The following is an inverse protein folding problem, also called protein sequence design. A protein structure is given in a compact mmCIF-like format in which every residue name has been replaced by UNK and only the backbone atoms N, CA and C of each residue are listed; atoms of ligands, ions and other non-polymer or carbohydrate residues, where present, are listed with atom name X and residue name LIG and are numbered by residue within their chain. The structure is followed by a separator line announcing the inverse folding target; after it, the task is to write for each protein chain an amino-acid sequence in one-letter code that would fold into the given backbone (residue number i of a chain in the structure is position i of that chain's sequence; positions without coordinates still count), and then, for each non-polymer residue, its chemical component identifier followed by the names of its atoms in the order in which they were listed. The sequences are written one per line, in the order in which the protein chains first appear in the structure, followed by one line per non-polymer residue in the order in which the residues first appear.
data_IF_035429404873
#
_entry.id   IF_035429404873
#
_cell.length_a   1.000
_cell.length_b   1.000
_cell.length_c   1.000
_cell.angle_alpha   90.00
_cell.angle_beta   90.00
_cell.angle_gamma   90.00
#
_symmetry.space_group_name_H-M   'P 1'
#
loop_
_entity.id
_entity.type
_entity.pdbx_description
1 polymer ?
#
# COMPACT_ATOMS: atom_id res chain seq x y z
N UNK A 1 -47.63 55.03 25.92
CA UNK A 1 -48.46 54.35 26.27
C UNK A 1 -49.45 52.99 25.32
N UNK A 2 -50.20 52.35 25.67
CA UNK A 2 -50.67 51.09 25.18
C UNK A 2 -50.05 49.87 24.53
N UNK A 3 -49.90 48.77 25.06
CA UNK A 3 -50.66 48.12 25.70
C UNK A 3 -51.16 47.01 24.27
N UNK A 4 -50.47 45.98 23.97
CA UNK A 4 -51.60 44.64 23.68
C UNK A 4 -50.76 43.09 24.26
N UNK A 5 -51.04 43.08 25.41
CA UNK A 5 -50.73 41.46 26.49
C UNK A 5 -51.43 40.65 25.22
N UNK A 6 -51.18 39.85 24.17
CA UNK A 6 -52.13 38.32 24.41
C UNK A 6 -51.29 37.26 25.18
N UNK A 7 -51.93 36.64 26.49
CA UNK A 7 -51.56 35.37 27.19
C UNK A 7 -51.85 34.27 26.45
N UNK A 8 -51.12 33.04 26.41
CA UNK A 8 -51.67 32.05 25.93
C UNK A 8 -51.15 31.89 24.19
N UNK A 9 -50.16 30.73 24.48
CA UNK A 9 -50.37 29.16 24.50
C UNK A 9 -48.80 28.59 24.63
N UNK A 10 -48.28 28.35 25.55
CA UNK A 10 -47.18 27.50 25.51
C UNK A 10 -47.62 26.03 24.71
N UNK A 11 -46.87 25.78 24.18
CA UNK A 11 -46.99 24.23 23.61
C UNK A 11 -45.46 23.94 22.46
N UNK A 12 -44.45 23.39 23.74
CA UNK A 12 -43.13 23.09 23.19
C UNK A 12 -43.76 21.96 21.75
N UNK A 13 -43.89 22.46 20.66
CA UNK A 13 -43.78 21.19 19.62
C UNK A 13 -42.36 20.81 18.93
N UNK A 14 -42.31 20.03 20.28
CA UNK A 14 -41.08 19.05 19.93
C UNK A 14 -41.08 18.39 18.59
N UNK A 15 -40.23 18.69 17.46
CA UNK A 15 -40.32 17.82 16.29
C UNK A 15 -40.11 16.57 16.45
N UNK A 16 -40.76 15.69 15.78
CA UNK A 16 -39.94 14.14 16.11
C UNK A 16 -39.16 14.15 14.94
N UNK A 17 -37.96 13.72 15.38
CA UNK A 17 -36.58 13.41 14.39
C UNK A 17 -36.62 12.38 14.99
N UNK A 18 -37.56 11.62 14.17
CA UNK A 18 -37.39 9.62 14.70
C UNK A 18 -37.78 9.00 13.43
N UNK A 19 -36.95 9.43 12.22
CA UNK A 19 -37.68 8.57 10.76
C UNK A 19 -36.31 8.63 10.23
N UNK A 20 -34.99 8.63 10.15
CA UNK A 20 -33.73 8.81 9.61
C UNK A 20 -32.51 7.71 9.77
N UNK A 21 -32.91 6.16 10.79
CA UNK A 21 -32.21 5.57 11.09
C UNK A 21 -32.11 4.12 10.88
N UNK A 22 -32.60 3.56 10.04
CA UNK A 22 -33.00 2.07 9.97
C UNK A 22 -32.71 1.72 8.63
N UNK A 23 -31.97 2.61 8.01
CA UNK A 23 -31.48 1.66 6.81
C UNK A 23 -30.06 1.92 6.46
N UNK A 24 -29.31 2.42 6.98
CA UNK A 24 -27.71 2.07 6.82
C UNK A 24 -27.16 0.86 7.24
N UNK A 25 -28.06 0.24 8.27
CA UNK A 25 -27.87 -1.46 8.83
C UNK A 25 -27.76 -2.64 7.45
N UNK A 26 -27.88 -1.96 6.55
CA UNK A 26 -27.70 -3.26 5.66
C UNK A 26 -26.68 -3.26 4.41
N UNK A 27 -26.12 -2.75 4.63
CA UNK A 27 -24.56 -2.59 4.36
C UNK A 27 -23.35 -2.87 5.15
N UNK A 28 -23.46 -3.61 6.25
CA UNK A 28 -22.71 -4.11 7.07
C UNK A 28 -22.31 -5.39 7.65
N UNK A 29 -22.46 -5.94 5.90
CA UNK A 29 -22.48 -7.65 5.75
C UNK A 29 -20.80 -7.44 5.25
N UNK A 30 -20.62 -7.81 6.48
CA UNK A 30 -18.88 -8.50 6.46
C UNK A 30 -18.33 -8.57 5.01
N UNK A 31 -18.15 -7.52 4.35
CA UNK A 31 -16.39 -7.73 3.76
C UNK A 31 -15.61 -8.82 4.11
N UNK A 32 -15.94 -9.88 3.45
CA UNK A 32 -14.95 -11.22 3.67
C UNK A 32 -13.79 -10.70 3.68
N UNK A 33 -13.27 -11.11 5.33
CA UNK A 33 -11.52 -11.02 4.84
C UNK A 33 -11.47 -11.45 3.79
N UNK A 34 -10.14 -10.94 3.63
CA UNK A 34 -9.38 -11.19 2.13
C UNK A 34 -8.65 -12.28 2.17
N UNK A 35 -9.22 -13.07 1.46
CA UNK A 35 -8.26 -14.33 1.99
C UNK A 35 -7.51 -14.80 0.84
N UNK A 36 -6.16 -14.23 0.81
CA UNK A 36 -5.27 -14.11 0.39
C UNK A 36 -5.23 -15.92 -0.18
N UNK A 37 -5.42 -16.27 -1.28
CA UNK A 37 -4.80 -16.88 -2.06
C UNK A 37 -3.50 -17.60 -1.76
N UNK A 38 -2.88 -18.60 -1.01
CA UNK A 38 -1.54 -18.80 -1.04
C UNK A 38 -0.64 -19.14 -2.13
N UNK A 39 -0.51 -18.15 -3.28
CA UNK A 39 0.38 -18.02 -4.07
C UNK A 39 1.54 -18.79 -3.84
N UNK A 40 2.00 -19.78 -4.42
CA UNK A 40 3.39 -20.50 -4.38
C UNK A 40 4.53 -19.49 -4.38
N UNK A 41 5.74 -18.84 -3.25
CA UNK A 41 6.37 -18.71 -3.99
C UNK A 41 7.58 -19.58 -5.04
N UNK A 42 7.90 -19.08 -6.10
CA UNK A 42 9.05 -19.79 -6.73
C UNK A 42 9.83 -20.03 -6.14
N UNK A 43 11.00 -20.84 -6.19
CA UNK A 43 12.75 -21.00 -5.53
C UNK A 43 13.37 -19.65 -5.84
N UNK A 44 13.74 -18.63 -7.20
CA UNK A 44 13.67 -17.49 -7.40
C UNK A 44 13.30 -17.06 -6.68
N UNK A 45 11.71 -16.43 -5.72
CA UNK A 45 11.21 -15.30 -5.17
C UNK A 45 11.94 -15.68 -3.34
N UNK A 46 11.89 -16.84 -3.03
CA UNK A 46 12.39 -17.17 -1.78
C UNK A 46 14.04 -16.95 -1.81
N UNK A 47 15.02 -17.35 -2.61
CA UNK A 47 16.18 -16.41 -2.90
C UNK A 47 16.21 -15.45 -2.47
N UNK A 48 15.97 -14.55 -3.62
CA UNK A 48 15.59 -13.14 -3.14
C UNK A 48 15.22 -12.41 -2.19
N UNK A 49 13.95 -13.20 -1.40
CA UNK A 49 13.66 -12.76 -0.09
C UNK A 49 14.88 -13.04 0.98
N UNK A 50 15.38 -13.87 0.88
CA UNK A 50 16.51 -14.55 1.63
C UNK A 50 17.46 -13.27 2.01
N UNK A 51 18.09 -12.87 0.85
CA UNK A 51 18.80 -11.52 0.49
C UNK A 51 18.64 -10.33 1.18
N UNK A 52 17.22 -10.03 0.87
CA UNK A 52 16.88 -8.80 1.02
C UNK A 52 15.68 -8.11 1.69
N UNK A 53 15.61 -9.23 2.55
CA UNK A 53 14.48 -9.29 3.92
C UNK A 53 15.49 -8.29 5.28
N UNK A 54 15.02 -7.48 5.89
CA UNK A 54 15.79 -6.63 7.17
C UNK A 54 16.83 -5.80 5.96
N UNK A 55 17.09 -5.84 4.87
CA UNK A 55 17.97 -5.09 4.49
C UNK A 55 17.46 -4.03 3.65
N UNK A 56 16.49 -4.31 2.81
CA UNK A 56 15.49 -3.18 1.87
C UNK A 56 14.53 -2.90 2.49
N UNK A 57 14.48 -1.55 3.11
CA UNK A 57 12.82 -1.48 3.05
C UNK A 57 11.58 -1.55 2.13
N UNK A 58 10.41 -2.16 2.89
CA UNK A 58 8.91 -3.07 2.78
C UNK A 58 8.89 -3.82 2.93
N UNK A 59 7.80 -4.63 2.67
CA UNK A 59 7.24 -6.36 2.10
C UNK A 59 7.83 -6.88 1.61
N UNK A 60 7.48 -8.23 1.94
CA UNK A 60 7.98 -8.96 0.76
C UNK A 60 7.71 -8.86 -0.61
N UNK A 61 6.14 -8.19 -1.07
CA UNK A 61 5.00 -8.16 -2.59
C UNK A 61 6.41 -6.87 -2.94
N UNK A 62 6.34 -5.82 -2.12
CA UNK A 62 7.33 -4.93 -2.38
C UNK A 62 8.69 -5.19 -2.84
N UNK A 63 8.91 -5.73 -2.56
CA UNK A 63 10.85 -6.49 -2.49
C UNK A 63 10.78 -7.15 -3.56
N UNK A 64 9.62 -7.80 -3.84
CA UNK A 64 9.76 -8.67 -4.98
C UNK A 64 9.42 -8.14 -5.86
N UNK A 65 8.60 -7.07 -6.06
CA UNK A 65 8.24 -6.08 -7.49
C UNK A 65 9.71 -5.18 -7.31
N UNK A 66 10.49 -4.90 -6.77
CA UNK A 66 11.46 -3.88 -6.59
C UNK A 66 12.61 -5.03 -7.50
N UNK A 67 13.37 -5.84 -6.94
CA UNK A 67 13.68 -7.07 -7.42
C UNK A 67 13.56 -6.84 -8.86
N UNK A 68 12.37 -7.11 -9.40
CA UNK A 68 11.48 -7.30 -10.89
C UNK A 68 11.72 -5.96 -11.69
N UNK A 69 11.69 -5.06 -11.09
CA UNK A 69 11.81 -3.91 -11.90
C UNK A 69 13.31 -3.29 -12.09
N UNK A 70 14.22 -3.37 -11.18
CA UNK A 70 15.56 -3.78 -11.45
C UNK A 70 16.06 -4.34 -12.28
N UNK A 71 15.85 -5.64 -12.85
CA UNK A 71 16.18 -6.05 -13.47
C UNK A 71 15.72 -5.48 -15.29
N UNK A 72 14.68 -5.30 -14.88
CA UNK A 72 13.47 -4.69 -16.22
C UNK A 72 14.35 -3.32 -16.70
N UNK A 73 14.99 -2.45 -15.83
CA UNK A 73 15.49 -1.72 -15.74
C UNK A 73 17.18 -1.48 -16.63
N UNK A 74 17.57 -2.74 -16.19
CA UNK A 74 19.01 -3.38 -16.49
C UNK A 74 18.99 -3.94 -18.22
N UNK A 75 18.06 -4.40 -18.29
CA UNK A 75 17.82 -5.08 -19.51
C UNK A 75 17.53 -4.03 -20.44
N UNK A 76 16.89 -3.15 -20.10
CA UNK A 76 16.74 -1.52 -20.68
C UNK A 76 17.54 -0.93 -21.22
N UNK A 77 19.33 -1.27 -20.54
CA UNK A 77 20.14 -0.60 -21.08
C UNK A 77 20.82 0.45 -19.61
N UNK A 78 19.43 0.72 -18.55
CA UNK A 78 20.08 1.44 -17.97
C UNK A 78 21.14 1.28 -17.03
N UNK A 79 22.41 2.00 -16.82
CA UNK A 79 23.44 1.39 -15.86
C UNK A 79 23.00 0.73 -14.35
N UNK A 80 23.80 0.23 -13.99
CA UNK A 80 23.64 -0.49 -12.60
C UNK A 80 23.27 0.71 -11.74
N UNK A 81 24.41 1.67 -11.68
CA UNK A 81 24.41 2.87 -10.83
C UNK A 81 23.34 3.58 -10.58
N UNK A 82 22.80 4.05 -11.78
CA UNK A 82 21.52 4.93 -11.86
C UNK A 82 20.05 3.85 -11.64
N UNK A 83 20.22 2.48 -11.79
CA UNK A 83 19.38 2.00 -11.11
C UNK A 83 18.95 1.47 -9.53
N UNK A 84 20.30 1.81 -9.00
CA UNK A 84 20.94 1.88 -7.57
C UNK A 84 19.57 3.17 -7.03
N UNK A 85 20.30 4.60 -7.43
CA UNK A 85 20.36 5.63 -7.07
C UNK A 85 18.93 6.04 -6.76
N UNK A 86 18.01 5.33 -8.81
CA UNK A 86 16.48 5.44 -8.45
C UNK A 86 15.82 5.16 -7.67
N UNK A 87 15.81 3.49 -7.23
CA UNK A 87 15.43 3.03 -6.27
C UNK A 87 15.71 3.13 -4.78
N UNK A 88 16.49 3.58 -4.69
CA UNK A 88 17.10 4.08 -3.58
C UNK A 88 15.89 5.27 -2.80
N UNK A 89 16.16 6.19 -3.79
CA UNK A 89 15.10 7.42 -3.96
C UNK A 89 14.25 7.07 -4.23
N UNK A 90 13.51 6.21 -4.65
CA UNK A 90 12.18 6.01 -4.76
C UNK A 90 10.90 5.22 -3.70
N UNK A 91 12.21 4.56 -2.98
CA UNK A 91 11.77 3.81 -1.81
C UNK A 91 12.10 3.72 -0.31
N UNK A 92 13.16 5.31 -0.44
CA UNK A 92 13.21 5.57 1.22
C UNK A 92 14.15 4.43 1.26
N UNK A 93 14.72 4.05 0.14
CA UNK A 93 16.07 3.12 1.05
C UNK A 93 17.27 4.00 0.76
N UNK A 94 18.88 3.46 1.23
CA UNK A 94 20.28 3.52 1.04
C UNK A 94 21.07 3.09 -0.31
N UNK A 95 21.77 3.79 -1.26
CA UNK A 95 22.00 3.37 -2.07
C UNK A 95 22.82 1.96 -1.76
N UNK A 96 23.80 1.69 -0.63
CA UNK A 96 23.80 0.38 -0.02
C UNK A 96 22.78 -0.56 0.29
N UNK A 97 21.84 -0.05 0.62
CA UNK A 97 20.50 -1.37 0.58
C UNK A 97 20.24 -1.45 -0.90
N UNK A 98 20.23 -0.59 -1.76
CA UNK A 98 19.61 -0.80 -2.98
C UNK A 98 20.78 -1.34 -3.66
N UNK A 99 21.87 -1.34 -3.71
CA UNK A 99 22.92 -2.33 -4.59
C UNK A 99 23.03 -3.88 -3.58
N UNK A 100 22.33 -4.32 -2.59
CA UNK A 100 22.13 -5.24 -2.19
C UNK A 100 20.85 -5.91 -2.95
N UNK A 101 19.96 -5.24 -3.01
CA UNK A 101 18.64 -5.86 -3.50
C UNK A 101 19.04 -6.16 -5.03
N UNK A 102 19.85 -5.36 -5.78
CA UNK A 102 20.27 -5.05 -7.17
C UNK A 102 21.14 -6.63 -7.34
N UNK A 103 22.29 -6.63 -6.31
CA UNK A 103 23.27 -7.64 -6.29
C UNK A 103 22.44 -8.74 -5.97
N UNK A 104 21.25 -9.33 -5.65
CA UNK A 104 20.24 -10.05 -5.45
C UNK A 104 19.52 -10.59 -6.50
N UNK A 105 19.05 -9.70 -7.08
CA UNK A 105 18.44 -9.82 -8.28
C UNK A 105 18.97 -9.97 -9.43
N UNK A 106 20.50 -9.94 -9.39
CA UNK A 106 21.23 -10.17 -10.34
C UNK A 106 21.51 -11.87 -10.46
N UNK A 107 21.43 -11.93 -9.15
CA UNK A 107 21.74 -13.61 -9.04
C UNK A 107 20.25 -14.55 -8.93
N UNK A 108 19.19 -14.18 -9.14
CA UNK A 108 17.85 -14.70 -8.98
C UNK A 108 17.06 -14.70 -10.28
N UNK A 109 16.98 -13.25 -10.61
CA UNK A 109 15.54 -12.69 -11.52
C UNK A 109 16.34 -12.34 -12.97
N UNK A 110 17.61 -12.06 -13.08
CA UNK A 110 18.34 -10.98 -14.52
C UNK A 110 20.04 -11.53 -14.33
N UNK A 111 20.38 -13.19 -14.56
CA UNK A 111 21.28 -13.36 -14.46
C UNK A 111 22.43 -13.04 -15.12
N UNK A 112 21.89 -12.66 -16.56
CA UNK A 112 22.17 -12.54 -18.14
C UNK A 112 22.23 -10.67 -17.76
N UNK A 113 21.70 -9.91 -17.06
CA UNK A 113 21.80 -8.12 -17.10
C UNK A 113 23.48 -8.13 -17.31
N UNK A 114 23.15 -7.35 -17.90
CA UNK A 114 24.75 -5.98 -18.02
C UNK A 114 24.63 -5.19 -17.29
N UNK A 115 26.60 -5.40 -16.39
CA UNK A 115 26.61 -4.73 -15.31
C UNK A 115 27.63 -3.53 -15.39
#
# INVERSE_FOLDING_TARGET
MSDFTCKGLRRKAVTPVAALLVLGGALGVTAPEAAAWPVPLTWEDNAYLKATRGVFPGDDDQLLLVGREMCRLLYSGTPAQAVIDQMAGQYGATPDQAAVALRAARRTYCTQAPG
#
